data_IF_483304760886
#
_entry.id   IF_483304760886
#
_cell.length_a   1.000
_cell.length_b   1.000
_cell.length_c   1.000
_cell.angle_alpha   90.00
_cell.angle_beta   90.00
_cell.angle_gamma   90.00
#
_symmetry.space_group_name_H-M   'P 1'
#
loop_
_entity.id
_entity.type
_entity.pdbx_description
1 polymer ?
#
# COMPACT_ATOMS: atom_id res chain seq x y z
N UNK A 1 -8.69 8.00 -1.69
CA UNK A 1 -9.74 8.96 -0.44
C UNK A 1 -11.21 8.62 -0.92
N UNK A 2 -12.18 9.12 0.00
CA UNK A 2 -13.69 8.70 -0.66
C UNK A 2 -13.79 10.27 -0.54
N UNK A 3 -14.70 10.31 -2.00
CA UNK A 3 -15.56 11.28 -2.75
C UNK A 3 -16.65 11.08 -2.97
N UNK A 4 -17.95 12.01 -2.90
CA UNK A 4 -19.39 11.66 -3.33
C UNK A 4 -19.29 12.27 -4.78
N UNK A 5 -18.12 13.39 -4.88
CA UNK A 5 -17.87 14.27 -6.24
C UNK A 5 -17.13 13.25 -7.48
N UNK A 6 -16.27 12.14 -7.18
CA UNK A 6 -16.19 11.56 -7.98
C UNK A 6 -16.96 10.75 -9.34
N UNK A 7 -16.75 10.49 -9.85
CA UNK A 7 -17.51 10.11 -11.26
C UNK A 7 -17.23 8.76 -11.14
N UNK A 8 -18.55 7.62 -10.78
CA UNK A 8 -18.23 6.29 -10.87
C UNK A 8 -17.49 5.82 -11.72
N UNK A 9 -17.23 4.81 -11.97
CA UNK A 9 -16.33 3.68 -12.52
C UNK A 9 -17.14 2.54 -13.16
N UNK A 10 -18.29 2.40 -12.41
CA UNK A 10 -19.30 1.41 -12.65
C UNK A 10 -20.61 1.92 -12.20
N UNK A 11 -21.48 1.40 -13.00
CA UNK A 11 -22.92 1.21 -12.47
C UNK A 11 -23.37 0.43 -12.45
N UNK A 12 -23.95 -0.53 -11.80
CA UNK A 12 -24.44 -1.95 -11.52
C UNK A 12 -26.12 -1.58 -10.80
N UNK A 13 -27.06 -2.19 -10.58
CA UNK A 13 -28.59 -2.77 -10.39
C UNK A 13 -27.88 -3.48 -9.10
N UNK A 14 -28.84 -3.45 -8.39
CA UNK A 14 -29.28 -3.83 -6.98
C UNK A 14 -29.17 -5.57 -7.64
N UNK A 15 -28.42 -6.66 -6.57
CA UNK A 15 -28.35 -8.07 -6.86
C UNK A 15 -26.51 -8.43 -8.04
N UNK A 16 -26.26 -7.36 -8.89
CA UNK A 16 -25.40 -7.93 -9.61
C UNK A 16 -23.90 -8.03 -8.71
N UNK A 17 -22.95 -9.49 -9.20
CA UNK A 17 -22.34 -9.88 -9.15
C UNK A 17 -20.90 -9.31 -9.49
N UNK A 18 -19.81 -9.05 -9.16
CA UNK A 18 -18.54 -8.25 -9.34
C UNK A 18 -17.40 -8.89 -9.27
N UNK A 19 -16.15 -9.36 -10.14
CA UNK A 19 -14.87 -8.94 -9.67
C UNK A 19 -13.96 -8.07 -9.54
N UNK A 20 -13.53 -7.55 -8.79
CA UNK A 20 -12.98 -5.98 -8.55
C UNK A 20 -11.32 -6.09 -7.66
N UNK A 21 -10.53 -6.24 -8.41
CA UNK A 21 -8.77 -6.21 -8.44
C UNK A 21 -8.73 -5.07 -7.36
N UNK A 22 -7.63 -5.33 -6.86
CA UNK A 22 -7.67 -4.32 -5.52
C UNK A 22 -6.10 -4.51 -5.60
N UNK A 23 -4.98 -3.00 -4.75
CA UNK A 23 -3.86 -2.87 -5.11
C UNK A 23 -3.38 -2.64 -3.33
N UNK A 24 -2.46 -3.46 -2.53
CA UNK A 24 -1.81 -2.61 -1.73
C UNK A 24 -0.90 -1.42 -2.11
N UNK A 25 -1.52 -0.70 -1.14
CA UNK A 25 -0.56 1.31 -1.38
C UNK A 25 1.05 0.88 -0.79
N UNK A 26 1.55 -0.70 -0.29
CA UNK A 26 2.88 -0.96 -0.25
C UNK A 26 3.77 -1.70 -0.77
N UNK A 27 3.39 -1.95 -2.20
CA UNK A 27 3.52 -2.35 -3.50
C UNK A 27 5.08 -1.92 -3.81
N UNK A 28 5.00 -0.73 -3.21
CA UNK A 28 6.26 -0.04 -4.05
C UNK A 28 7.71 -0.11 -2.93
N UNK A 29 6.95 -1.06 -1.52
CA UNK A 29 8.12 -1.45 -0.56
C UNK A 29 9.08 -2.31 -1.16
N UNK A 30 8.36 -3.29 -2.41
CA UNK A 30 9.29 -3.93 -3.46
C UNK A 30 9.18 -4.09 -4.69
N UNK A 31 9.08 -2.84 -5.47
CA UNK A 31 9.12 -2.85 -6.77
C UNK A 31 8.96 -4.46 -7.75
N UNK A 32 10.11 -5.14 -7.72
CA UNK A 32 10.21 -5.88 -8.62
C UNK A 32 9.55 -7.51 -7.73
N UNK A 33 9.39 -7.58 -6.88
CA UNK A 33 8.31 -8.47 -6.66
C UNK A 33 7.02 -8.64 -6.65
N UNK A 34 6.36 -6.69 -6.46
CA UNK A 34 4.45 -6.41 -6.03
C UNK A 34 4.45 -5.64 -7.10
N UNK A 35 5.14 -5.14 -8.40
CA UNK A 35 4.47 -4.04 -9.26
C UNK A 35 4.90 -4.84 -10.62
N UNK A 36 7.07 -4.76 -10.49
CA UNK A 36 7.23 -5.35 -11.91
C UNK A 36 7.21 -6.60 -12.76
N UNK A 37 6.43 -5.81 -14.02
CA UNK A 37 5.74 -6.57 -15.46
C UNK A 37 4.26 -6.72 -15.08
N UNK A 38 3.72 -6.35 -13.67
CA UNK A 38 2.14 -6.02 -13.98
C UNK A 38 1.59 -5.39 -14.30
N UNK A 39 1.04 -4.89 -15.31
CA UNK A 39 0.46 -4.09 -16.07
C UNK A 39 -0.49 -3.04 -15.13
N UNK A 40 -1.10 -3.84 -14.25
CA UNK A 40 -2.47 -2.97 -13.45
C UNK A 40 -1.53 -2.67 -12.38
N UNK A 41 -0.29 -2.68 -11.53
CA UNK A 41 0.24 -2.40 -10.63
C UNK A 41 1.04 -1.30 -10.95
N UNK A 42 1.81 -1.39 -12.28
CA UNK A 42 2.13 0.05 -13.09
C UNK A 42 1.99 0.81 -13.36
N UNK A 43 0.41 0.81 -13.79
CA UNK A 43 -0.80 2.01 -14.29
C UNK A 43 -0.78 2.59 -12.86
N UNK A 44 -0.63 2.14 -11.54
CA UNK A 44 -0.95 3.04 -10.12
C UNK A 44 0.60 2.98 -9.76
N UNK A 45 1.58 2.72 -9.96
CA UNK A 45 3.11 3.18 -8.88
C UNK A 45 3.83 3.50 -10.16
N UNK A 46 3.57 3.46 -10.81
CA UNK A 46 5.14 4.09 -11.92
C UNK A 46 5.17 5.71 -11.59
N UNK A 47 6.13 6.05 -11.09
CA UNK A 47 7.08 7.33 -10.38
C UNK A 47 7.90 7.62 -10.83
N UNK A 48 8.31 8.78 -12.00
CA UNK A 48 9.50 9.10 -12.08
C UNK A 48 9.81 10.56 -12.09
N UNK A 49 10.50 11.17 -12.37
CA UNK A 49 11.07 12.79 -12.49
C UNK A 49 9.96 13.93 -13.63
N UNK A 50 9.88 12.62 -14.70
CA UNK A 50 8.40 13.30 -15.49
C UNK A 50 7.00 12.88 -15.51
N UNK A 51 6.89 11.84 -14.54
CA UNK A 51 5.35 11.42 -14.47
C UNK A 51 5.12 10.29 -13.38
N UNK A 52 4.19 10.90 -12.94
CA UNK A 52 3.52 9.93 -11.51
C UNK A 52 2.14 9.90 -11.90
N UNK A 53 1.70 8.32 -12.33
CA UNK A 53 0.77 7.82 -12.62
C UNK A 53 -0.86 8.21 -11.84
N UNK A 54 -0.58 8.12 -10.80
CA UNK A 54 -1.70 8.45 -10.07
C UNK A 54 -0.68 9.46 -8.82
N UNK A 55 -1.03 10.82 -9.15
CA UNK A 55 -0.83 11.76 -8.45
C UNK A 55 -0.99 12.20 -7.02
N UNK A 56 -2.61 12.32 -7.44
CA UNK A 56 -2.88 12.68 -5.85
C UNK A 56 -3.37 11.00 -4.88
N UNK A 57 -2.77 11.12 -3.75
CA UNK A 57 -2.32 10.45 -2.68
C UNK A 57 -3.15 10.86 -1.13
N UNK A 58 -3.77 10.59 -0.66
CA UNK A 58 -4.50 11.71 0.44
C UNK A 58 -5.64 12.16 -0.16
N UNK A 59 -6.22 12.71 0.57
CA UNK A 59 -7.70 13.86 0.46
C UNK A 59 -6.57 15.13 0.36
N UNK A 60 -5.75 15.41 0.60
CA UNK A 60 -5.34 16.56 0.34
C UNK A 60 -3.74 16.45 -1.20
N UNK A 61 -3.57 15.28 -0.83
CA UNK A 61 -2.48 14.74 -1.94
C UNK A 61 -0.96 14.59 -1.17
N UNK A 62 -1.39 15.10 -0.08
CA UNK A 62 -0.15 15.25 1.19
C UNK A 62 0.00 13.97 2.07
N UNK A 63 -0.71 12.61 0.99
CA UNK A 63 -0.46 11.02 1.92
C UNK A 63 -1.78 11.26 3.28
N UNK A 64 -2.36 12.28 3.38
CA UNK A 64 -3.17 11.81 4.28
C UNK A 64 -4.91 11.26 3.70
N UNK A 65 -4.22 9.66 4.37
CA UNK A 65 -5.08 8.64 3.81
C UNK A 65 -3.97 7.98 2.60
N UNK A 66 -3.48 6.71 2.58
CA UNK A 66 -2.63 5.97 2.43
C UNK A 66 -3.12 5.09 0.88
N UNK A 67 -4.47 4.60 1.40
CA UNK A 67 -4.84 3.72 0.37
C UNK A 67 -5.53 3.45 -0.49
N UNK A 68 -4.92 2.82 -2.09
CA UNK A 68 -5.47 2.93 -3.07
C UNK A 68 -7.32 1.90 -3.08
N UNK A 69 -7.94 2.68 -3.61
CA UNK A 69 -9.70 2.14 -3.64
C UNK A 69 -10.03 2.06 -4.61
N UNK A 70 -10.16 0.97 -5.34
CA UNK A 70 -10.95 0.67 -6.65
C UNK A 70 -12.34 0.91 -6.34
N UNK A 71 -12.43 1.83 -7.96
CA UNK A 71 -14.00 2.63 -7.63
C UNK A 71 -13.99 3.70 -7.92
N UNK A 72 -15.35 4.95 -7.32
CA UNK A 72 -16.24 4.20 -6.84
C UNK A 72 -17.38 3.46 -7.97
N UNK A 73 -18.00 2.33 -7.49
CA UNK A 73 -19.27 1.80 -8.27
C UNK A 73 -20.49 2.39 -7.87
N UNK A 74 -21.29 2.56 -8.52
CA UNK A 74 -22.34 3.27 -8.61
C UNK A 74 -23.46 2.42 -8.20
N UNK A 75 -24.40 1.95 -7.39
CA UNK A 75 -25.71 1.25 -7.17
C UNK A 75 -27.20 2.12 -7.81
N UNK A 76 -27.64 1.50 -8.92
CA UNK A 76 -28.71 2.18 -9.29
C UNK A 76 -29.80 1.95 -7.86
N UNK A 77 -30.59 3.50 -7.90
CA UNK A 77 -31.53 3.73 -7.41
C UNK A 77 -31.48 3.49 -5.94
N UNK A 78 -30.28 3.69 -5.44
CA UNK A 78 -29.52 3.74 -3.94
C UNK A 78 -29.50 5.01 -3.74
N UNK A 79 -30.86 5.66 -2.36
CA UNK A 79 -30.77 6.68 -1.69
C UNK A 79 -29.94 7.03 -0.75
N UNK A 80 -29.65 8.30 0.28
CA UNK A 80 -29.42 8.35 1.46
C UNK A 80 -30.57 8.23 2.22
N UNK A 81 -29.95 7.06 3.20
CA UNK A 81 -31.10 6.63 4.27
C UNK A 81 -31.11 4.90 3.87
N UNK A 82 -30.67 4.38 2.57
CA UNK A 82 -30.84 2.89 2.55
C UNK A 82 -29.65 2.21 3.06
N UNK A 83 -29.44 1.08 2.64
CA UNK A 83 -28.15 0.26 3.42
C UNK A 83 -28.28 -1.22 2.26
N UNK A 84 -26.70 -0.38 2.05
CA UNK A 84 -26.20 -1.27 0.99
C UNK A 84 -25.83 -2.54 1.50
N UNK A 85 -26.03 -4.02 0.90
CA UNK A 85 -25.28 -4.88 1.50
C UNK A 85 -24.71 -5.94 0.79
N UNK A 86 -23.21 -5.33 0.64
CA UNK A 86 -22.33 -6.06 0.37
C UNK A 86 -22.08 -7.51 0.83
N UNK A 87 -21.84 -8.52 -0.07
CA UNK A 87 -21.27 -10.18 0.31
C UNK A 87 -19.86 -10.10 -0.55
N UNK A 88 -19.05 -10.59 0.24
CA UNK A 88 -17.94 -10.92 -0.28
C UNK A 88 -17.93 -12.64 -0.47
N UNK A 89 -18.14 -12.99 -2.07
CA UNK A 89 -17.94 -14.40 -2.01
C UNK A 89 -16.69 -15.27 -1.62
N UNK A 90 -15.78 -14.56 -2.54
CA UNK A 90 -14.53 -14.84 -2.70
C UNK A 90 -13.45 -14.06 -2.88
N UNK A 91 -12.13 -14.47 -2.16
CA UNK A 91 -11.05 -13.30 -1.86
C UNK A 91 -9.58 -14.48 -2.88
N UNK A 92 -8.98 -13.84 -3.63
CA UNK A 92 -7.54 -14.69 -4.18
C UNK A 92 -6.79 -13.70 -4.10
N UNK A 93 -5.47 -13.90 -3.79
CA UNK A 93 -4.64 -13.08 -3.50
C UNK A 93 -3.99 -13.01 -5.31
N UNK A 94 -3.44 -11.84 -5.22
CA UNK A 94 -3.02 -11.14 -7.03
C UNK A 94 -1.84 -12.13 -6.86
N UNK A 95 -1.28 -12.52 -8.02
CA UNK A 95 0.14 -13.08 -8.61
C UNK A 95 0.77 -12.19 -9.35
N UNK A 96 2.09 -12.26 -8.99
CA UNK A 96 2.96 -11.63 -9.78
C UNK A 96 3.65 -12.32 -10.94
N UNK A 97 3.81 -11.98 -12.13
CA UNK A 97 4.53 -12.56 -13.30
C UNK A 97 5.61 -13.93 -13.26
N UNK A 98 5.40 -14.07 -11.79
CA UNK A 98 6.89 -15.24 -11.54
C UNK A 98 5.52 -16.45 -10.80
N UNK A 99 4.12 -15.92 -10.89
CA UNK A 99 3.24 -16.84 -10.12
C UNK A 99 3.10 -17.03 -8.54
N UNK A 100 3.74 -16.06 -7.96
CA UNK A 100 4.17 -15.89 -6.45
C UNK A 100 3.28 -14.81 -5.83
N UNK A 101 3.00 -14.50 -4.22
CA UNK A 101 2.37 -13.32 -3.94
C UNK A 101 3.29 -13.42 -2.64
N UNK A 102 3.51 -11.76 -3.03
CA UNK A 102 4.26 -11.32 -1.58
C UNK A 102 2.97 -10.03 -1.25
N UNK A 103 3.41 -9.92 0.10
CA UNK A 103 3.04 -8.65 0.87
C UNK A 103 4.17 -7.84 1.78
N UNK A 104 3.89 -7.02 2.43
CA UNK A 104 4.65 -5.97 3.25
C UNK A 104 3.86 -5.81 4.64
N UNK A 105 4.74 -5.84 5.79
CA UNK A 105 3.88 -5.30 7.22
C UNK A 105 5.53 -4.32 6.84
N UNK A 106 4.54 -2.76 7.42
CA UNK A 106 5.68 -2.06 7.94
C UNK A 106 5.30 -2.05 9.52
N UNK A 107 6.35 -1.87 10.11
CA UNK A 107 6.00 -1.39 11.70
C UNK A 107 6.47 -0.29 11.70
N UNK A 108 5.49 0.85 11.08
CA UNK A 108 5.89 2.33 11.44
C UNK A 108 5.49 3.34 12.40
N UNK A 109 5.70 4.63 12.11
CA UNK A 109 5.99 5.57 13.21
C UNK A 109 4.20 5.92 13.21
N UNK A 110 3.05 5.77 13.30
CA UNK A 110 1.78 5.90 13.15
C UNK A 110 1.97 4.51 14.06
N UNK A 111 2.35 3.49 14.38
CA UNK A 111 1.52 2.44 14.70
C UNK A 111 1.85 2.48 16.30
N UNK A 112 1.15 1.44 17.06
CA UNK A 112 1.25 1.51 18.47
C UNK A 112 2.49 1.46 19.37
N UNK A 113 3.18 0.41 18.61
CA UNK A 113 4.36 0.21 19.17
C UNK A 113 5.48 2.12 19.44
N UNK A 114 5.35 2.28 18.59
CA UNK A 114 5.93 3.95 18.22
C UNK A 114 6.08 4.50 19.48
N UNK A 115 4.47 4.42 20.12
CA UNK A 115 3.94 5.12 21.04
C UNK A 115 4.66 4.76 22.67
N UNK A 116 5.56 3.85 23.01
CA UNK A 116 5.76 2.84 24.14
C UNK A 116 7.46 3.03 23.96
N UNK A 117 7.65 2.82 24.81
CA UNK A 117 9.37 2.75 24.98
C UNK A 117 9.88 1.31 24.49
N UNK A 118 11.66 1.68 23.52
CA UNK A 118 11.23 0.04 23.28
C UNK A 118 11.70 -0.61 24.76
N UNK A 119 12.37 -1.75 24.14
CA UNK A 119 12.81 -2.56 25.32
C UNK A 119 14.01 -2.38 25.75
N UNK A 120 14.65 -1.53 25.55
CA UNK A 120 15.78 -0.47 26.08
C UNK A 120 15.61 0.64 26.95
N UNK A 121 14.55 1.38 26.86
CA UNK A 121 13.74 2.06 27.33
C UNK A 121 14.04 3.65 26.44
N UNK A 122 14.27 2.73 25.22
CA UNK A 122 14.66 4.30 24.51
C UNK A 122 13.14 4.76 23.82
N UNK A 123 12.97 6.01 23.30
CA UNK A 123 12.16 6.61 22.70
C UNK A 123 12.06 5.55 21.26
N UNK A 124 10.77 5.27 20.53
CA UNK A 124 10.99 5.17 19.20
C UNK A 124 11.61 6.28 18.08
N UNK A 125 12.00 6.29 17.46
CA UNK A 125 12.39 7.15 16.03
C UNK A 125 12.20 6.85 14.80
N UNK A 126 12.08 7.75 14.20
CA UNK A 126 10.99 7.74 12.68
C UNK A 126 11.64 9.32 12.31
N UNK A 127 13.17 9.20 11.71
CA UNK A 127 13.54 10.40 10.94
C UNK A 127 12.98 11.83 11.34
N UNK A 128 12.93 12.70 10.44
CA UNK A 128 12.20 14.12 10.41
C UNK A 128 10.56 14.08 11.58
N UNK A 129 10.17 13.04 11.51
CA UNK A 129 8.96 13.27 12.24
C UNK A 129 8.73 13.46 13.78
N UNK A 130 10.06 12.56 14.20
CA UNK A 130 10.49 12.84 15.47
C UNK A 130 11.52 14.09 15.68
N UNK A 131 12.00 14.12 15.04
CA UNK A 131 13.26 15.60 15.10
C UNK A 131 14.73 14.50 15.48
N UNK A 132 14.25 13.44 14.65
CA UNK A 132 16.03 12.40 14.55
C UNK A 132 15.96 11.91 13.59
N UNK A 133 16.36 12.84 12.53
CA UNK A 133 16.75 13.09 11.10
C UNK A 133 17.98 11.82 10.61
N UNK A 134 18.70 11.70 11.88
CA UNK A 134 20.04 10.07 11.46
C UNK A 134 19.43 9.15 11.99
N UNK A 135 18.21 8.95 12.45
CA UNK A 135 17.51 7.92 13.05
C UNK A 135 16.55 7.64 13.00
N UNK A 136 16.07 5.79 12.16
CA UNK A 136 14.46 5.88 12.03
C UNK A 136 14.58 4.05 12.27
N UNK A 137 13.54 3.67 13.14
CA UNK A 137 13.19 2.26 13.51
C UNK A 137 12.39 1.72 13.19
N UNK A 138 11.47 1.99 11.78
CA UNK A 138 10.87 1.92 11.16
C UNK A 138 10.96 0.58 10.18
N UNK A 139 10.57 -0.63 10.74
CA UNK A 139 10.91 -1.90 9.60
C UNK A 139 10.13 -2.07 8.49
N UNK A 140 10.54 -2.57 7.59
CA UNK A 140 9.53 -3.41 6.69
C UNK A 140 9.89 -4.83 6.46
N UNK A 141 9.09 -5.85 6.66
CA UNK A 141 9.00 -7.32 6.25
C UNK A 141 8.42 -7.53 5.00
N UNK A 142 8.99 -7.92 3.94
CA UNK A 142 8.54 -8.62 2.88
C UNK A 142 8.10 -10.09 3.26
N UNK A 143 6.81 -10.56 3.18
CA UNK A 143 6.22 -12.02 3.11
C UNK A 143 5.99 -12.46 2.37
N UNK A 144 6.38 -13.35 1.48
CA UNK A 144 5.82 -14.81 0.69
C UNK A 144 4.37 -15.38 1.07
N UNK A 145 3.49 -15.52 0.07
CA UNK A 145 2.30 -16.20 0.40
C UNK A 145 2.59 -18.03 -0.07
N UNK A 146 2.81 -18.52 0.60
CA UNK A 146 2.37 -20.04 0.35
C UNK A 146 1.66 -20.93 0.70
N UNK A 147 0.79 -21.66 0.13
CA UNK A 147 0.20 -22.96 0.35
C UNK A 147 0.59 -24.38 0.30
N UNK A 148 -0.14 -24.83 0.99
CA UNK A 148 0.51 -26.27 0.89
C UNK A 148 -1.00 -27.60 1.44
N UNK A 149 -0.73 -28.30 1.56
CA UNK A 149 -2.21 -29.41 1.43
C UNK A 149 -2.77 -28.95 3.09
N UNK A 150 -2.23 -28.04 3.82
CA UNK A 150 -3.51 -27.19 4.86
C UNK A 150 -3.58 -25.94 4.55
N UNK A 151 -3.01 -25.73 3.53
CA UNK A 151 -3.83 -24.27 3.43
C UNK A 151 -3.09 -23.20 2.81
N UNK A 152 -3.53 -21.76 2.62
CA UNK A 152 -2.37 -20.43 2.69
C UNK A 152 -1.73 -20.07 3.68
N UNK A 153 -0.77 -19.65 3.79
CA UNK A 153 -0.27 -19.20 5.07
C UNK A 153 1.17 -17.91 4.53
N UNK A 154 1.56 -17.27 4.95
CA UNK A 154 2.99 -16.21 5.07
C UNK A 154 4.05 -16.36 5.45
N UNK A 155 4.64 -16.52 5.01
CA UNK A 155 6.32 -16.67 5.20
C UNK A 155 7.02 -15.47 5.12
N UNK A 156 7.85 -15.27 6.65
CA UNK A 156 8.95 -13.72 6.38
C UNK A 156 9.73 -14.29 5.11
N UNK A 157 10.00 -13.29 4.24
CA UNK A 157 11.08 -13.53 3.18
C UNK A 157 12.00 -13.04 3.65
N UNK A 158 12.41 -11.40 4.12
CA UNK A 158 13.12 -10.34 4.29
C UNK A 158 13.06 -9.50 4.85
N UNK A 159 13.73 -8.95 6.01
CA UNK A 159 13.67 -7.80 6.52
C UNK A 159 14.37 -6.90 6.48
N UNK A 160 13.90 -5.09 6.50
CA UNK A 160 14.64 -4.25 6.10
C UNK A 160 13.86 -3.15 7.09
N UNK A 161 15.09 -1.80 7.61
CA UNK A 161 15.03 -0.64 7.95
C UNK A 161 14.63 0.26 6.46
N UNK A 162 13.24 1.08 6.87
CA UNK A 162 12.85 1.98 6.18
C UNK A 162 14.18 3.12 6.11
N UNK A 163 14.87 3.13 4.47
CA UNK A 163 16.05 3.70 3.84
C UNK A 163 16.26 5.08 3.89
N UNK A 164 17.03 5.76 3.72
CA UNK A 164 16.74 7.29 3.77
C UNK A 164 16.73 7.52 1.89
N UNK A 165 15.81 8.06 1.69
CA UNK A 165 15.82 8.13 0.16
C UNK A 165 14.96 9.32 -0.14
N UNK A 166 15.72 9.91 -1.79
CA UNK A 166 15.02 11.16 -2.44
C UNK A 166 13.72 10.40 -3.59
N UNK A 167 12.59 10.84 -3.43
CA UNK A 167 11.80 10.19 -4.33
C UNK A 167 11.62 11.20 -5.74
N UNK A 168 11.41 10.84 -6.82
CA UNK A 168 11.45 11.46 -7.90
C UNK A 168 11.07 12.99 -8.06
N UNK A 169 10.26 13.06 -7.06
CA UNK A 169 10.13 14.77 -7.07
C UNK A 169 11.17 15.58 -6.35
N UNK A 170 12.36 15.08 -5.70
CA UNK A 170 13.31 15.57 -5.28
C UNK A 170 13.11 15.58 -3.36
N UNK A 171 12.07 14.84 -3.15
CA UNK A 171 11.62 15.42 -1.44
C UNK A 171 12.48 14.33 -1.13
N UNK A 172 13.12 14.70 -0.07
CA UNK A 172 14.13 13.65 0.82
C UNK A 172 13.15 12.92 1.76
N UNK A 173 13.50 11.69 2.02
CA UNK A 173 12.07 11.20 2.52
C UNK A 173 12.64 10.11 3.86
N UNK A 174 13.21 10.33 5.29
CA UNK A 174 14.26 9.65 6.10
C UNK A 174 12.79 8.79 6.68
N UNK A 175 11.57 8.64 6.67
CA UNK A 175 11.01 7.87 7.37
C UNK A 175 9.54 7.52 6.05
N UNK A 176 8.70 6.69 6.65
CA UNK A 176 7.73 6.41 5.87
C UNK A 176 6.62 7.31 5.99
N UNK A 177 6.86 8.38 5.05
CA UNK A 177 6.21 10.26 5.14
C UNK A 177 5.11 9.76 4.07
N UNK A 178 5.15 9.41 3.15
CA UNK A 178 4.26 9.42 1.77
C UNK A 178 3.63 7.68 1.08
N UNK A 179 2.73 7.66 0.88
CA UNK A 179 2.22 6.37 -0.05
C UNK A 179 2.74 5.97 -0.89
N UNK A 180 3.30 4.93 -1.25
CA UNK A 180 3.55 3.92 -2.50
C UNK A 180 5.06 5.11 -2.76
N UNK A 181 5.93 5.34 -2.21
CA UNK A 181 6.76 5.80 -2.42
C UNK A 181 7.48 4.75 -2.47
N UNK A 182 8.59 4.07 -3.85
CA UNK A 182 8.97 2.69 -4.25
C UNK A 182 10.96 3.05 -3.33
N UNK A 183 10.54 1.82 -2.72
CA UNK A 183 12.11 1.69 -2.04
C UNK A 183 13.27 1.20 -2.85
N UNK A 184 14.32 1.59 -3.51
CA UNK A 184 15.25 1.49 -4.43
C UNK A 184 15.88 0.13 -3.82
N UNK A 185 15.17 -0.76 -3.71
CA UNK A 185 16.84 -2.42 -3.91
C UNK A 185 17.54 -2.25 -4.52
N UNK A 186 18.61 -2.38 -3.64
CA UNK A 186 20.17 -2.71 -4.16
C UNK A 186 20.63 -4.22 -4.78
N UNK A 187 19.56 -5.15 -3.89
CA UNK A 187 19.70 -6.00 -4.42
C UNK A 187 18.87 -6.79 -5.58
N UNK A 188 20.07 -6.83 -6.58
CA UNK A 188 19.86 -7.93 -7.90
C UNK A 188 19.27 -9.46 -6.97
N UNK A 189 17.96 -9.69 -7.27
CA UNK A 189 17.15 -11.40 -6.74
C UNK A 189 18.34 -11.98 -7.93
#
# INVERSE_FOLDING_TARGET
>A
YFSKDLAPKLTVASGTTLKVEMATHHACDDWDKMVKGDPGMESIFHWSGDVKNVAQRGATGGGDGVHVLTGPIFVEEAMPGDILKVEIMDLEPRVNPSGKTFGSNAAAWWGYQARVPKVNGETYKAGDFTGTPAENDELVTIYELKSDAHGTFAEPSYQFHWPNLTDPEGVHRNYIAYPGTCVPHDFEG
#
